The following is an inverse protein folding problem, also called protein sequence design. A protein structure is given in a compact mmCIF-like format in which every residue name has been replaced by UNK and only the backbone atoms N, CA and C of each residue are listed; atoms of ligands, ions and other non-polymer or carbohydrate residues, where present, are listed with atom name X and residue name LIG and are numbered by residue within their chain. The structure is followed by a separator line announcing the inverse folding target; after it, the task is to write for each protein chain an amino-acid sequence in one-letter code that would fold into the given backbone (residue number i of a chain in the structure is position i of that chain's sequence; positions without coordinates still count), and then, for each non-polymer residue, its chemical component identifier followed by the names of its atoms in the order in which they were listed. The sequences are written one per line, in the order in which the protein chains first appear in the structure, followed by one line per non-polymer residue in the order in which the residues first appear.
data_IF_849556067018
#
_entry.id   IF_849556067018
#
_cell.length_a   1.000
_cell.length_b   1.000
_cell.length_c   1.000
_cell.angle_alpha   90.00
_cell.angle_beta   90.00
_cell.angle_gamma   90.00
#
_symmetry.space_group_name_H-M   'P 1'
#
loop_
_entity.id
_entity.type
_entity.pdbx_description
1 polymer ?
#
# COMPACT_ATOMS: atom_id res chain seq x y z
N UNK A 1 1.13 56.42 19.74
CA UNK A 1 1.92 55.20 18.82
C UNK A 1 1.70 54.02 18.83
N UNK A 2 1.30 53.30 18.55
CA UNK A 2 0.77 51.82 19.06
C UNK A 2 2.00 50.67 18.97
N UNK A 3 2.42 50.26 19.84
CA UNK A 3 3.37 49.15 19.85
C UNK A 3 2.54 47.90 19.83
N UNK A 4 2.37 47.74 18.13
CA UNK A 4 1.74 46.21 17.53
C UNK A 4 2.67 45.45 17.99
N UNK A 5 2.27 44.21 19.05
CA UNK A 5 2.83 43.04 20.04
C UNK A 5 2.80 41.94 18.48
N UNK A 6 3.58 41.44 18.33
CA UNK A 6 3.35 40.47 17.19
C UNK A 6 2.87 39.22 18.03
N UNK A 7 2.37 37.95 17.02
CA UNK A 7 1.83 37.17 17.24
C UNK A 7 2.29 35.79 17.23
N UNK A 8 1.47 35.37 18.71
CA UNK A 8 2.09 34.19 19.62
C UNK A 8 0.77 33.25 19.36
N UNK A 9 0.30 33.07 18.60
CA UNK A 9 -0.95 31.57 18.49
C UNK A 9 -0.29 30.91 17.50
N UNK A 10 0.58 31.16 16.30
CA UNK A 10 1.00 30.42 15.33
C UNK A 10 2.24 29.20 15.57
N UNK A 11 2.79 29.63 16.74
CA UNK A 11 3.99 28.30 16.97
C UNK A 11 3.33 27.55 17.70
N UNK A 12 2.17 27.33 18.14
CA UNK A 12 1.94 25.96 19.37
C UNK A 12 0.95 25.08 18.07
N UNK A 13 0.64 24.97 16.61
CA UNK A 13 0.44 24.08 15.86
C UNK A 13 1.63 24.15 15.46
N UNK A 14 2.20 24.47 14.87
CA UNK A 14 3.61 24.30 14.14
C UNK A 14 4.27 22.89 15.28
N UNK A 15 4.22 23.07 16.44
CA UNK A 15 4.81 22.25 17.51
C UNK A 15 4.49 20.56 17.73
N UNK A 16 2.79 20.62 17.05
CA UNK A 16 1.87 19.04 17.27
C UNK A 16 1.98 18.74 16.06
N UNK A 17 2.43 19.62 14.83
CA UNK A 17 2.43 18.69 13.24
C UNK A 17 3.58 18.68 13.53
N UNK A 18 4.92 19.08 13.50
CA UNK A 18 6.36 18.66 13.76
C UNK A 18 6.22 17.66 14.70
N UNK A 19 6.03 17.45 15.64
CA UNK A 19 5.55 16.07 16.54
C UNK A 19 5.10 14.91 15.89
N UNK A 20 4.02 14.60 14.81
CA UNK A 20 3.65 13.78 14.34
C UNK A 20 4.28 13.84 12.98
N UNK A 21 5.17 14.54 12.33
CA UNK A 21 6.19 14.04 10.97
C UNK A 21 6.93 13.17 11.71
N UNK A 22 7.81 13.69 13.55
CA UNK A 22 8.93 13.00 13.76
C UNK A 22 8.17 11.48 13.99
N UNK A 23 6.69 11.10 14.26
CA UNK A 23 6.43 10.26 14.76
C UNK A 23 5.80 8.94 13.78
N UNK A 24 5.58 9.57 12.55
CA UNK A 24 5.12 8.91 11.15
C UNK A 24 6.82 8.56 10.43
N UNK A 25 7.67 9.22 10.20
CA UNK A 25 9.29 8.99 10.28
C UNK A 25 9.64 8.05 10.82
N UNK A 26 9.43 7.68 12.51
CA UNK A 26 10.21 7.13 13.23
C UNK A 26 9.24 5.56 12.99
N UNK A 27 8.06 5.42 13.10
CA UNK A 27 7.04 4.59 12.54
C UNK A 27 7.49 3.82 10.43
N UNK A 28 7.83 4.61 9.81
CA UNK A 28 8.25 3.99 8.88
C UNK A 28 9.55 3.45 8.84
N UNK A 29 10.32 4.20 9.51
CA UNK A 29 11.92 3.61 9.87
C UNK A 29 11.66 1.66 10.37
N UNK A 30 10.94 1.91 11.78
CA UNK A 30 11.10 0.79 12.26
C UNK A 30 10.16 -0.11 11.27
N UNK A 31 9.05 0.03 10.37
CA UNK A 31 8.45 -1.13 9.62
C UNK A 31 9.59 -1.47 8.71
N UNK A 32 10.61 -0.63 7.86
CA UNK A 32 11.49 -0.89 6.98
C UNK A 32 12.39 -1.72 7.60
N UNK A 33 12.43 -1.41 8.93
CA UNK A 33 14.16 -2.15 9.40
C UNK A 33 13.42 -3.93 9.90
N UNK A 34 12.16 -4.05 10.00
CA UNK A 34 11.54 -5.48 9.98
C UNK A 34 11.18 -5.94 9.11
N UNK A 35 11.03 -5.32 7.30
CA UNK A 35 11.18 -6.14 6.42
C UNK A 35 12.25 -6.36 5.89
N UNK A 36 13.58 -5.80 6.13
CA UNK A 36 14.84 -6.27 6.11
C UNK A 36 15.20 -7.10 6.52
N UNK A 37 14.57 -7.19 7.80
CA UNK A 37 15.08 -8.08 8.35
C UNK A 37 14.98 -9.86 8.36
N UNK A 38 13.40 -9.52 7.65
CA UNK A 38 12.95 -10.76 7.23
C UNK A 38 13.24 -10.69 5.74
N UNK A 39 14.46 -10.20 5.09
CA UNK A 39 15.01 -10.58 3.52
C UNK A 39 14.41 -9.42 2.61
N UNK A 40 13.59 -8.82 2.77
CA UNK A 40 12.52 -7.84 2.25
C UNK A 40 13.37 -6.73 1.90
N UNK A 41 13.46 -6.13 0.48
CA UNK A 41 14.37 -5.24 -0.02
C UNK A 41 13.41 -4.19 -0.40
N UNK A 42 13.05 -3.10 0.16
CA UNK A 42 12.36 -2.06 -0.66
C UNK A 42 12.42 -1.54 -2.36
N UNK A 43 11.98 -1.63 -3.14
CA UNK A 43 11.64 -1.45 -4.67
C UNK A 43 10.31 -0.09 -4.31
N UNK A 44 10.57 1.31 -4.93
CA UNK A 44 9.49 1.81 -5.70
C UNK A 44 9.21 1.80 -7.59
N UNK A 45 8.55 1.50 -7.06
CA UNK A 45 7.69 1.40 -8.71
C UNK A 45 6.71 2.28 -8.91
N UNK A 46 6.33 3.06 -10.23
CA UNK A 46 5.59 3.77 -10.76
C UNK A 46 4.59 2.80 -11.43
N UNK A 47 3.28 2.32 -10.69
CA UNK A 47 2.08 1.58 -11.20
C UNK A 47 0.94 2.78 -11.78
N UNK A 48 -0.03 2.31 -12.73
CA UNK A 48 -1.23 2.69 -13.21
C UNK A 48 -2.15 3.16 -12.22
N UNK A 49 -2.93 3.95 -12.41
CA UNK A 49 -3.79 4.75 -11.29
C UNK A 49 -5.09 3.91 -11.11
N UNK A 50 -4.87 2.79 -10.10
CA UNK A 50 -5.96 1.79 -9.76
C UNK A 50 -7.41 2.76 -9.75
N UNK A 51 -7.26 3.75 -9.45
CA UNK A 51 -8.71 4.77 -9.18
C UNK A 51 -9.30 5.08 -10.83
N UNK A 52 -8.54 4.61 -11.50
CA UNK A 52 -8.84 5.79 -12.60
C UNK A 52 -9.75 4.47 -13.45
N UNK A 53 -11.13 4.93 -13.81
CA UNK A 53 -12.19 3.98 -15.06
C UNK A 53 -10.66 3.26 -15.90
N UNK A 54 -10.09 4.23 -16.58
CA UNK A 54 -9.14 3.67 -17.61
C UNK A 54 -8.39 2.13 -16.91
N UNK A 55 -8.05 1.80 -15.22
CA UNK A 55 -7.64 0.83 -15.16
C UNK A 55 -8.52 0.09 -15.05
N UNK A 56 -10.07 0.20 -14.47
CA UNK A 56 -10.94 -1.19 -14.24
C UNK A 56 -11.19 -1.45 -15.68
N UNK A 57 -11.37 -0.09 -16.78
CA UNK A 57 -11.42 -1.26 -17.82
C UNK A 57 -10.24 -2.14 -18.72
N UNK A 58 -9.33 -1.32 -18.49
CA UNK A 58 -7.99 -2.48 -18.84
C UNK A 58 -7.51 -4.00 -18.04
N UNK A 59 -7.66 -3.61 -16.69
CA UNK A 59 -7.84 -4.75 -16.07
C UNK A 59 -9.08 -6.12 -16.35
N UNK A 60 -10.32 -5.41 -16.82
CA UNK A 60 -10.94 -6.23 -17.23
C UNK A 60 -10.58 -7.24 -18.61
N UNK A 61 -9.97 -5.93 -19.35
CA UNK A 61 -9.38 -6.44 -20.88
C UNK A 61 -8.55 -7.83 -20.84
N UNK A 62 -7.67 -7.64 -19.65
CA UNK A 62 -6.59 -8.23 -19.27
C UNK A 62 -7.04 -9.76 -19.02
N UNK A 63 -7.87 -9.36 -17.96
CA UNK A 63 -8.42 -10.52 -17.01
C UNK A 63 -8.84 -11.32 -18.66
N UNK A 64 -10.02 -10.85 -19.25
CA UNK A 64 -10.92 -11.96 -20.49
C UNK A 64 -9.84 -12.41 -21.25
N UNK A 65 -8.67 -11.69 -21.80
CA UNK A 65 -7.31 -12.18 -22.63
C UNK A 65 -6.66 -13.54 -21.62
N UNK A 66 -6.48 -13.30 -20.32
CA UNK A 66 -5.91 -14.92 -19.97
C UNK A 66 -6.78 -15.50 -19.59
N UNK A 67 -8.20 -15.24 -19.21
CA UNK A 67 -9.23 -16.49 -19.29
C UNK A 67 -9.19 -17.23 -20.48
N UNK A 68 -9.17 -16.49 -21.77
CA UNK A 68 -9.39 -17.09 -22.87
C UNK A 68 -7.45 -17.37 -23.43
N UNK A 69 -6.72 -17.73 -23.21
CA UNK A 69 -5.17 -18.34 -23.05
C UNK A 69 -5.12 -19.83 -23.16
N UNK A 70 -4.68 -20.32 -24.24
CA UNK A 70 -4.62 -22.14 -24.50
C UNK A 70 -4.15 -22.62 -23.20
N UNK A 71 -3.08 -21.62 -22.60
CA UNK A 71 -2.21 -22.40 -21.46
C UNK A 71 -3.69 -22.27 -19.82
N UNK A 72 -4.36 -21.68 -20.31
CA UNK A 72 -5.35 -20.96 -18.94
C UNK A 72 -5.99 -22.59 -17.92
N UNK A 73 -6.23 -23.39 -19.25
CA UNK A 73 -6.46 -24.96 -18.28
C UNK A 73 -5.50 -25.38 -17.67
N UNK A 74 -4.13 -25.68 -18.24
CA UNK A 74 -3.02 -25.84 -17.52
C UNK A 74 -2.62 -25.41 -16.18
N UNK A 75 -2.77 -23.88 -16.53
CA UNK A 75 -2.15 -22.85 -15.21
C UNK A 75 -3.06 -23.43 -14.46
N UNK A 76 -4.62 -23.17 -14.36
CA UNK A 76 -5.71 -23.33 -13.59
C UNK A 76 -5.68 -24.73 -12.56
N UNK A 77 -5.32 -25.99 -13.28
CA UNK A 77 -4.83 -27.16 -13.01
C UNK A 77 -3.65 -27.47 -11.83
N UNK A 78 -2.84 -26.33 -12.43
CA UNK A 78 -1.74 -26.29 -11.54
C UNK A 78 -1.75 -25.36 -10.52
N UNK A 79 -2.20 -24.79 -10.57
CA UNK A 79 -2.75 -23.71 -9.24
C UNK A 79 -3.94 -24.73 -8.21
N UNK A 80 -4.83 -25.61 -9.03
CA UNK A 80 -5.37 -26.67 -7.84
C UNK A 80 -4.75 -27.70 -7.22
N UNK A 81 -3.62 -27.88 -7.88
CA UNK A 81 -2.98 -28.88 -7.44
C UNK A 81 -1.83 -28.34 -6.04
N UNK A 82 -1.41 -27.24 -6.29
CA UNK A 82 -0.87 -26.49 -5.06
C UNK A 82 -1.08 -25.63 -4.12
N UNK A 83 -2.56 -25.49 -4.25
CA UNK A 83 -3.44 -24.49 -3.36
C UNK A 83 -4.61 -25.34 -2.32
N UNK A 84 -3.86 -25.61 -1.03
CA UNK A 84 -4.78 -25.74 0.35
C UNK A 84 -5.72 -24.49 0.72
N UNK A 85 -6.88 -24.71 0.32
CA UNK A 85 -7.57 -23.80 1.05
C UNK A 85 -7.21 -24.13 2.44
N UNK A 86 -7.31 -23.11 3.39
CA UNK A 86 -7.21 -23.46 5.08
C UNK A 86 -8.52 -24.08 5.47
N UNK A 87 -8.53 -24.74 5.96
CA UNK A 87 -10.06 -25.32 6.85
C UNK A 87 -10.28 -24.78 7.73
N UNK A 88 -11.49 -23.50 7.65
CA UNK A 88 -12.75 -22.79 8.51
C UNK A 88 -12.16 -22.70 9.74
N UNK A 89 -11.14 -22.22 10.15
CA UNK A 89 -10.36 -22.16 11.61
C UNK A 89 -10.61 -20.53 11.99
N UNK A 90 -11.20 -19.48 11.11
CA UNK A 90 -11.62 -18.06 11.64
C UNK A 90 -12.75 -17.84 11.66
N UNK A 91 -13.93 -18.94 11.45
CA UNK A 91 -15.31 -18.76 11.84
C UNK A 91 -15.78 -18.88 13.57
N UNK A 92 -15.56 -18.18 14.35
CA UNK A 92 -15.60 -17.78 15.73
C UNK A 92 -15.71 -16.27 15.61
#
# INVERSE_FOLDING_TARGET
MGSEAAPELERSGASAQEARRIANRRKVREHRQRLRAQGMRPIQIWVPDVRSPKFAAEARRQCLLANASPEEAEIQAFIDSVYEWPDDEYSQ
#
